data_IF_199728410281
#
_entry.id   IF_199728410281
#
_cell.length_a   1.000
_cell.length_b   1.000
_cell.length_c   1.000
_cell.angle_alpha   90.00
_cell.angle_beta   90.00
_cell.angle_gamma   90.00
#
_symmetry.space_group_name_H-M   'P 1'
#
loop_
_entity.id
_entity.type
_entity.pdbx_description
1 polymer ?
#
# COMPACT_ATOMS: atom_id res chain seq x y z
N UNK A 1 10.90 58.71 34.64
CA UNK A 1 10.46 58.06 33.73
C UNK A 1 11.51 56.95 34.20
N UNK A 2 10.62 55.74 34.79
CA UNK A 2 11.52 54.95 34.66
C UNK A 2 10.52 53.60 34.26
N UNK A 3 10.80 52.65 33.35
CA UNK A 3 10.27 51.10 33.06
C UNK A 3 10.74 51.10 31.70
N UNK A 4 12.06 51.02 31.18
CA UNK A 4 12.45 50.16 29.95
C UNK A 4 13.66 48.91 30.03
N UNK A 5 13.59 48.33 31.24
CA UNK A 5 14.81 47.12 31.42
C UNK A 5 14.82 46.17 31.86
N UNK A 6 13.48 45.08 31.71
CA UNK A 6 13.03 44.07 32.51
C UNK A 6 12.62 42.88 31.38
N UNK A 7 12.66 43.30 30.16
CA UNK A 7 12.07 42.28 28.97
C UNK A 7 13.26 41.35 28.19
N UNK A 8 14.46 40.88 28.33
CA UNK A 8 15.59 40.55 28.11
C UNK A 8 16.21 39.35 28.81
N UNK A 9 15.43 38.46 29.91
CA UNK A 9 16.20 37.23 30.52
C UNK A 9 15.44 35.91 30.53
N UNK A 10 14.48 35.48 29.76
CA UNK A 10 13.75 33.93 29.79
C UNK A 10 13.75 33.87 28.37
N UNK A 11 14.96 33.29 27.42
CA UNK A 11 14.99 32.42 26.79
C UNK A 11 15.53 31.09 27.10
N UNK A 12 14.36 29.87 27.16
CA UNK A 12 14.37 28.67 27.90
C UNK A 12 14.73 27.87 27.12
N UNK A 13 14.93 28.26 26.64
CA UNK A 13 16.48 26.89 24.95
C UNK A 13 17.65 26.80 24.85
N UNK A 14 17.72 27.81 25.71
CA UNK A 14 19.98 27.56 25.87
C UNK A 14 19.88 27.59 27.45
N UNK A 15 20.56 26.08 27.98
CA UNK A 15 21.10 26.69 29.24
C UNK A 15 22.17 26.69 29.13
N UNK A 16 22.99 28.09 29.22
CA UNK A 16 24.27 28.26 29.02
C UNK A 16 24.13 29.24 30.24
N UNK A 17 24.67 29.05 31.45
CA UNK A 17 25.42 30.11 32.64
C UNK A 17 26.60 31.00 31.94
N UNK A 18 25.96 31.77 32.32
CA UNK A 18 26.59 33.43 31.69
C UNK A 18 27.74 33.47 32.25
N UNK A 19 29.00 33.20 32.71
CA UNK A 19 29.97 33.65 33.56
C UNK A 19 31.69 34.01 32.83
N UNK A 20 32.09 33.74 31.74
CA UNK A 20 32.95 33.65 30.79
C UNK A 20 32.60 33.70 29.34
N UNK A 21 32.80 35.20 28.94
CA UNK A 21 32.94 35.65 27.45
C UNK A 21 33.42 37.07 27.90
N UNK A 22 35.00 37.11 27.07
CA UNK A 22 35.73 38.08 26.36
C UNK A 22 35.66 38.02 24.95
N UNK A 23 36.14 39.16 24.33
CA UNK A 23 34.78 39.76 22.92
C UNK A 23 35.03 39.38 21.69
N UNK A 24 33.64 39.76 21.11
CA UNK A 24 33.44 40.21 19.81
C UNK A 24 33.62 40.23 18.42
N UNK A 25 33.91 38.32 18.47
CA UNK A 25 34.52 38.09 16.78
C UNK A 25 32.61 37.12 16.30
N UNK A 26 32.94 36.15 17.24
CA UNK A 26 31.65 35.00 16.92
C UNK A 26 30.04 35.12 17.06
N UNK A 27 29.83 36.21 16.95
CA UNK A 27 28.00 36.55 17.00
C UNK A 27 27.70 36.42 15.69
N UNK A 28 28.14 36.74 14.62
CA UNK A 28 27.78 37.21 13.11
C UNK A 28 27.84 36.03 12.83
N UNK A 29 28.55 34.92 12.99
CA UNK A 29 28.41 33.63 12.50
C UNK A 29 27.54 32.93 12.77
N UNK A 30 27.18 32.91 14.11
CA UNK A 30 26.27 32.77 14.96
C UNK A 30 24.66 32.38 14.56
N UNK A 31 24.84 33.74 14.02
CA UNK A 31 23.57 34.50 13.55
C UNK A 31 23.08 33.68 11.77
N UNK A 32 24.15 33.58 10.59
CA UNK A 32 23.83 33.03 9.42
C UNK A 32 23.78 31.18 9.90
N UNK A 33 24.63 30.38 10.63
CA UNK A 33 24.29 29.70 10.83
C UNK A 33 22.93 28.96 11.43
N UNK A 34 22.38 29.41 11.92
CA UNK A 34 20.92 29.68 12.44
C UNK A 34 20.14 30.14 11.84
N UNK A 35 20.25 30.59 11.05
CA UNK A 35 19.56 31.13 9.59
C UNK A 35 19.14 29.67 8.35
N UNK A 36 20.46 29.24 8.42
CA UNK A 36 20.73 28.23 7.51
C UNK A 36 20.18 26.76 8.07
N UNK A 37 20.47 26.43 9.60
CA UNK A 37 19.67 25.36 10.11
C UNK A 37 17.85 25.80 9.95
N UNK A 38 17.50 26.78 10.43
CA UNK A 38 15.88 26.78 10.24
C UNK A 38 15.22 27.03 8.76
N UNK A 39 16.29 27.34 7.33
CA UNK A 39 15.90 27.39 6.54
C UNK A 39 15.77 25.68 6.04
N UNK A 40 17.21 24.54 6.36
CA UNK A 40 17.15 23.19 5.98
C UNK A 40 15.71 22.66 7.11
N UNK A 41 15.61 23.27 8.01
CA UNK A 41 14.38 22.26 8.72
C UNK A 41 13.30 22.87 7.89
N UNK A 42 13.27 23.72 6.86
CA UNK A 42 12.14 24.18 6.15
C UNK A 42 11.91 23.20 4.44
N UNK A 43 12.98 22.20 4.86
CA UNK A 43 13.08 21.94 3.01
C UNK A 43 12.93 20.27 3.63
N UNK A 44 12.07 19.45 4.89
CA UNK A 44 12.31 17.90 5.06
C UNK A 44 11.62 17.35 5.38
N UNK A 45 10.19 18.18 5.75
CA UNK A 45 8.99 17.72 6.51
C UNK A 45 8.02 16.59 5.47
N UNK A 46 8.80 15.83 5.96
CA UNK A 46 7.99 13.99 5.45
C UNK A 46 6.91 14.06 6.43
N UNK A 47 5.98 13.16 6.12
CA UNK A 47 4.62 13.13 6.47
C UNK A 47 5.04 12.52 7.49
N UNK A 48 5.07 12.45 8.62
CA UNK A 48 5.18 11.67 10.27
C UNK A 48 4.37 10.61 10.24
N UNK A 49 3.34 9.76 9.15
CA UNK A 49 2.95 8.51 9.29
C UNK A 49 3.37 8.17 7.88
N UNK A 50 3.45 8.54 6.74
CA UNK A 50 3.66 7.61 5.59
C UNK A 50 5.17 8.58 5.59
N UNK A 51 6.40 9.02 5.34
CA UNK A 51 7.30 9.51 5.27
C UNK A 51 7.73 10.37 3.79
N UNK A 52 6.91 9.95 3.04
CA UNK A 52 6.51 11.39 1.59
C UNK A 52 6.47 12.64 1.88
N UNK A 53 7.67 12.83 1.34
CA UNK A 53 7.51 14.59 0.97
C UNK A 53 6.22 14.84 -0.16
N UNK A 54 6.04 16.28 0.80
CA UNK A 54 4.42 16.20 0.19
C UNK A 54 4.77 17.56 -1.68
N UNK A 55 3.88 17.04 -2.60
CA UNK A 55 3.99 17.71 -3.89
C UNK A 55 3.70 19.38 -3.07
N UNK A 56 3.62 20.07 -4.47
CA UNK A 56 4.42 21.94 -3.64
C UNK A 56 3.21 22.63 -3.48
N UNK A 57 2.20 21.82 -2.76
CA UNK A 57 0.32 23.04 -2.46
C UNK A 57 -0.04 21.98 -1.64
N UNK A 58 0.59 21.20 -1.32
CA UNK A 58 -0.25 20.46 0.11
C UNK A 58 -0.01 21.32 1.35
N UNK A 59 -1.46 21.44 2.11
CA UNK A 59 -1.36 22.11 3.59
C UNK A 59 -0.85 20.88 4.32
N UNK A 60 -0.11 21.34 5.27
CA UNK A 60 0.29 20.40 6.59
C UNK A 60 -0.12 20.89 7.55
N UNK A 61 -1.06 20.01 8.17
CA UNK A 61 -1.48 20.35 9.49
C UNK A 61 -0.98 19.43 9.92
N UNK A 62 -0.99 19.31 11.46
CA UNK A 62 0.06 18.19 12.66
C UNK A 62 0.95 17.67 11.90
N UNK A 63 1.99 17.72 10.83
CA UNK A 63 2.93 17.35 10.34
C UNK A 63 2.43 15.62 9.51
N UNK A 64 1.17 15.65 8.86
CA UNK A 64 0.50 14.92 8.46
C UNK A 64 0.11 15.23 6.62
N UNK A 65 0.29 14.54 5.95
CA UNK A 65 0.23 14.68 4.65
C UNK A 65 -1.12 14.81 4.71
N UNK A 66 -1.79 15.45 3.52
CA UNK A 66 -3.41 15.35 3.08
C UNK A 66 -4.17 13.93 3.35
N UNK A 67 -2.97 12.74 2.61
CA UNK A 67 -3.88 11.81 2.74
C UNK A 67 -3.60 10.99 4.03
N UNK A 68 -2.58 11.25 4.61
CA UNK A 68 -2.67 10.75 6.25
C UNK A 68 -3.34 11.22 7.34
N UNK A 69 -3.64 12.42 6.76
CA UNK A 69 -4.52 13.09 8.00
C UNK A 69 -6.12 12.25 7.51
N UNK A 70 -6.28 12.24 6.35
CA UNK A 70 -7.97 11.32 6.15
C UNK A 70 -7.92 10.25 6.17
N UNK A 71 -6.74 9.49 6.43
CA UNK A 71 -6.44 7.94 6.46
C UNK A 71 -6.60 8.19 8.54
N UNK A 72 -5.98 8.51 8.91
CA UNK A 72 -5.89 8.99 10.44
C UNK A 72 -6.44 9.43 11.17
N UNK A 73 -7.85 10.28 10.47
CA UNK A 73 -9.00 10.70 10.79
C UNK A 73 -10.13 9.27 10.71
N UNK A 74 -10.45 8.91 12.20
CA UNK A 74 -11.06 7.97 12.49
C UNK A 74 -12.86 8.50 12.18
N UNK A 75 -13.57 8.30 11.21
CA UNK A 75 -15.15 8.27 11.44
C UNK A 75 -16.04 7.16 11.66
N UNK A 76 -16.85 7.28 11.80
CA UNK A 76 -18.21 6.47 11.55
C UNK A 76 -18.32 6.09 10.16
N UNK A 77 -18.22 4.92 9.97
CA UNK A 77 -18.32 4.32 8.71
C UNK A 77 -19.85 4.25 7.94
N UNK A 78 -20.22 5.40 7.03
CA UNK A 78 -21.59 4.65 6.42
C UNK A 78 -21.92 3.49 6.44
N UNK A 79 -21.06 2.59 5.89
CA UNK A 79 -21.37 0.95 5.77
C UNK A 79 -21.26 0.48 6.34
N UNK A 80 -20.67 0.08 8.09
CA UNK A 80 -21.15 -0.60 8.82
C UNK A 80 -21.17 0.25 10.13
N UNK A 81 -21.29 1.15 9.88
CA UNK A 81 -21.87 2.31 11.33
C UNK A 81 -20.54 2.10 12.56
N UNK A 82 -19.57 1.25 12.10
CA UNK A 82 -18.04 1.67 13.32
C UNK A 82 -17.62 2.92 12.95
N UNK A 83 -16.29 3.15 13.95
CA UNK A 83 -15.49 4.01 14.03
C UNK A 83 -14.48 3.72 13.32
N UNK A 84 -13.85 3.99 12.46
CA UNK A 84 -12.57 2.98 12.18
C UNK A 84 -11.70 4.13 10.86
N UNK A 85 -10.82 3.87 10.50
CA UNK A 85 -9.46 4.59 9.23
C UNK A 85 -10.44 4.83 8.37
N UNK A 86 -10.91 5.97 7.70
CA UNK A 86 -11.69 6.20 6.28
C UNK A 86 -10.80 5.91 5.30
N UNK A 87 -11.38 5.47 4.54
CA UNK A 87 -10.68 4.65 3.39
C UNK A 87 -10.75 5.65 2.40
N UNK A 88 -12.58 6.22 2.13
CA UNK A 88 -12.82 7.80 1.09
C UNK A 88 -13.86 8.04 1.82
N UNK A 89 -13.70 9.24 1.08
CA UNK A 89 -15.61 9.88 1.17
C UNK A 89 -16.04 9.87 0.04
N UNK A 90 -17.72 9.85 0.43
CA UNK A 90 -18.92 9.86 -0.60
C UNK A 90 -19.61 10.26 -0.17
N UNK A 91 -20.94 11.07 -1.50
CA UNK A 91 -21.66 11.71 -1.02
C UNK A 91 -22.50 11.18 -0.27
N UNK A 92 -22.96 9.79 0.30
CA UNK A 92 -23.34 9.16 1.07
C UNK A 92 -22.55 9.43 2.99
N UNK A 93 -21.16 9.71 2.32
CA UNK A 93 -20.53 9.53 3.99
C UNK A 93 -19.70 9.18 3.82
N UNK A 94 -18.51 8.71 4.67
CA UNK A 94 -17.29 8.44 5.09
C UNK A 94 -17.29 6.81 4.98
N UNK A 95 -16.37 6.44 4.34
CA UNK A 95 -16.18 4.66 3.95
C UNK A 95 -15.06 4.03 4.54
N UNK A 96 -15.34 3.36 5.62
CA UNK A 96 -13.84 2.58 6.14
C UNK A 96 -12.89 1.94 5.85
N UNK A 97 -11.76 1.62 5.72
CA UNK A 97 -10.44 0.90 5.15
C UNK A 97 -11.13 -0.57 4.90
N UNK A 98 -11.38 -1.18 5.85
CA UNK A 98 -11.86 -2.54 6.05
C UNK A 98 -13.27 -2.49 5.12
N UNK A 99 -14.17 -1.77 5.16
CA UNK A 99 -15.91 -1.44 4.35
C UNK A 99 -15.10 -1.38 3.14
N UNK A 100 -14.17 -0.21 2.69
CA UNK A 100 -13.96 -0.36 1.37
C UNK A 100 -13.33 -1.61 0.65
N UNK A 101 -12.41 -1.75 1.76
CA UNK A 101 -11.96 -3.48 1.10
C UNK A 101 -12.62 -4.80 1.41
N UNK A 102 -13.90 -4.39 1.89
CA UNK A 102 -15.04 -5.50 2.49
C UNK A 102 -15.14 -6.38 1.30
N UNK A 103 -15.48 -7.36 1.23
CA UNK A 103 -16.27 -8.34 0.30
C UNK A 103 -17.08 -8.37 0.41
N UNK A 104 -18.20 -7.95 -0.62
CA UNK A 104 -19.65 -7.63 -0.26
C UNK A 104 -20.22 -9.13 -1.07
N UNK A 105 -21.91 -9.71 -0.99
CA UNK A 105 -22.21 -10.50 -1.61
C UNK A 105 -22.82 -10.11 -2.87
N UNK A 106 -22.15 -10.72 -3.61
CA UNK A 106 -22.55 -10.96 -5.23
C UNK A 106 -23.69 -10.72 -5.33
N UNK A 107 -24.78 -10.64 -6.19
CA UNK A 107 -26.23 -10.71 -5.97
C UNK A 107 -25.95 -11.29 -7.75
N UNK A 108 -25.42 -12.71 -7.88
CA UNK A 108 -25.44 -12.99 -8.97
C UNK A 108 -25.05 -14.56 -8.68
N UNK A 109 -23.70 -14.53 -7.66
CA UNK A 109 -23.33 -15.71 -7.48
C UNK A 109 -23.36 -15.91 -5.95
N UNK A 110 -23.84 -15.05 -4.87
CA UNK A 110 -24.22 -14.77 -3.72
C UNK A 110 -22.59 -15.44 -2.81
N UNK A 111 -21.49 -15.09 -3.32
CA UNK A 111 -20.15 -15.30 -2.97
C UNK A 111 -19.55 -13.67 -2.48
N UNK A 112 -19.38 -14.03 -0.94
CA UNK A 112 -18.50 -12.19 -0.48
C UNK A 112 -17.07 -12.13 -1.33
N UNK A 113 -17.17 -11.53 -2.14
CA UNK A 113 -15.92 -10.98 -2.82
C UNK A 113 -15.29 -9.63 -2.91
N UNK A 114 -14.27 -9.80 -3.77
CA UNK A 114 -14.01 -8.21 -4.90
C UNK A 114 -14.76 -7.79 -5.68
N UNK A 115 -15.13 -6.67 -5.98
CA UNK A 115 -16.35 -6.46 -7.31
C UNK A 115 -16.51 -5.02 -7.39
N UNK A 116 -17.23 -4.31 -8.40
CA UNK A 116 -17.85 -2.96 -8.54
C UNK A 116 -19.47 -3.03 -8.78
N UNK A 117 -19.67 -1.81 -8.20
CA UNK A 117 -21.01 -1.93 -7.76
C UNK A 117 -21.34 -0.93 -9.17
N UNK A 118 -22.62 -1.37 -9.76
CA UNK A 118 -22.97 -0.72 -11.29
C UNK A 118 -23.85 0.87 -10.90
N UNK A 119 -24.11 1.57 -11.59
CA UNK A 119 -25.10 2.33 -11.75
C UNK A 119 -26.77 2.22 -11.19
N UNK A 120 -26.75 0.87 -11.06
CA UNK A 120 -28.15 -0.06 -10.26
C UNK A 120 -27.92 0.23 -8.85
N UNK A 121 -26.46 0.14 -8.49
CA UNK A 121 -26.71 0.00 -6.83
C UNK A 121 -26.71 -1.28 -6.94
N UNK A 122 -26.87 -2.32 -7.82
CA UNK A 122 -26.32 -4.14 -7.43
C UNK A 122 -25.04 -4.36 -7.49
N UNK A 123 -24.55 -4.75 -6.62
CA UNK A 123 -22.94 -5.29 -6.61
C UNK A 123 -22.91 -6.37 -6.75
N UNK A 124 -21.47 -7.08 -8.12
CA UNK A 124 -21.01 -8.21 -8.83
C UNK A 124 -19.51 -8.18 -8.46
N UNK A 125 -19.31 -9.38 -8.16
CA UNK A 125 -18.20 -9.72 -8.24
C UNK A 125 -17.24 -9.63 -9.27
N UNK A 126 -15.99 -9.24 -9.52
CA UNK A 126 -15.22 -9.12 -10.94
C UNK A 126 -15.22 -10.73 -11.54
N UNK A 127 -16.02 -11.50 -11.46
CA UNK A 127 -15.88 -12.48 -12.12
C UNK A 127 -17.67 -12.79 -12.74
N UNK A 128 -18.30 -12.40 -11.66
CA UNK A 128 -19.80 -12.41 -12.62
C UNK A 128 -19.67 -10.81 -13.02
N UNK A 129 -18.92 -10.23 -12.71
CA UNK A 129 -19.40 -8.99 -13.86
C UNK A 129 -18.66 -8.64 -15.13
N UNK A 130 -17.98 -10.19 -15.45
CA UNK A 130 -17.52 -10.34 -16.68
C UNK A 130 -18.67 -10.81 -17.13
N UNK A 131 -19.00 -10.28 -18.64
CA UNK A 131 -19.66 -10.82 -19.36
C UNK A 131 -19.75 -12.01 -20.01
N UNK A 132 -20.78 -12.75 -19.49
CA UNK A 132 -20.31 -14.66 -19.74
C UNK A 132 -21.39 -14.71 -21.31
N UNK A 133 -20.04 -15.04 -22.48
CA UNK A 133 -20.49 -15.38 -23.70
C UNK A 133 -19.95 -16.64 -24.06
N UNK A 134 -20.39 -16.95 -25.48
CA UNK A 134 -20.08 -18.22 -25.70
C UNK A 134 -18.43 -17.79 -26.27
N UNK A 135 -17.66 -18.60 -25.65
CA UNK A 135 -16.53 -19.08 -26.15
C UNK A 135 -16.41 -19.11 -27.48
N UNK A 136 -15.84 -18.30 -28.48
CA UNK A 136 -15.72 -18.69 -29.88
C UNK A 136 -14.57 -20.07 -29.81
N UNK A 137 -14.16 -20.61 -29.18
CA UNK A 137 -12.91 -21.35 -29.40
C UNK A 137 -13.30 -22.88 -28.48
N UNK A 138 -13.73 -23.10 -27.59
CA UNK A 138 -14.14 -24.11 -26.75
C UNK A 138 -15.81 -24.46 -26.67
N UNK A 139 -16.40 -22.80 -27.08
CA UNK A 139 -17.74 -23.39 -27.21
C UNK A 139 -19.01 -23.11 -25.93
N UNK A 140 -18.09 -23.00 -24.96
CA UNK A 140 -18.76 -22.94 -23.28
C UNK A 140 -18.85 -21.31 -22.93
N UNK A 141 -20.00 -21.06 -22.37
CA UNK A 141 -20.70 -19.88 -21.68
C UNK A 141 -19.71 -19.35 -20.37
N UNK A 142 -18.38 -18.56 -20.90
CA UNK A 142 -17.75 -18.20 -19.48
C UNK A 142 -17.63 -16.78 -19.62
N UNK A 143 -16.59 -16.34 -18.61
CA UNK A 143 -16.16 -15.04 -18.34
C UNK A 143 -15.33 -14.71 -19.70
N UNK A 144 -15.44 -13.65 -20.22
CA UNK A 144 -15.37 -13.39 -21.59
C UNK A 144 -13.91 -12.24 -21.01
N UNK A 145 -12.36 -12.61 -21.40
CA UNK A 145 -11.15 -12.01 -21.17
C UNK A 145 -10.76 -11.21 -22.36
N UNK A 146 -11.34 -10.75 -23.54
CA UNK A 146 -11.26 -10.00 -24.80
C UNK A 146 -12.24 -10.82 -26.12
N UNK A 147 -12.10 -9.21 -26.32
CA UNK A 147 -13.10 -9.80 -27.73
C UNK A 147 -11.95 -10.05 -29.22
N UNK A 148 -12.03 -10.38 -29.86
CA UNK A 148 -10.92 -10.43 -30.79
C UNK A 148 -11.90 -9.61 -32.20
N UNK A 149 -10.87 -9.41 -33.38
CA UNK A 149 -11.59 -8.19 -33.99
C UNK A 149 -12.76 -8.71 -35.18
N UNK A 150 -12.97 -9.73 -35.07
CA UNK A 150 -14.09 -10.46 -36.08
C UNK A 150 -15.27 -9.90 -34.85
N UNK A 151 -15.19 -10.02 -33.88
CA UNK A 151 -16.16 -9.53 -32.52
C UNK A 151 -16.35 -10.49 -31.80
N UNK A 152 -15.67 -11.51 -31.88
CA UNK A 152 -15.67 -13.17 -31.63
C UNK A 152 -15.38 -13.36 -30.26
N UNK A 153 -15.85 -13.39 -29.40
CA UNK A 153 -15.41 -13.82 -28.05
C UNK A 153 -14.82 -14.82 -27.09
N UNK A 154 -13.45 -14.38 -26.36
CA UNK A 154 -12.73 -15.20 -26.04
C UNK A 154 -12.41 -15.41 -24.15
N UNK A 155 -12.67 -16.79 -23.68
CA UNK A 155 -12.66 -16.75 -22.38
C UNK A 155 -11.04 -16.88 -21.78
N UNK A 156 -11.15 -16.64 -20.90
CA UNK A 156 -9.68 -16.24 -20.00
C UNK A 156 -8.74 -17.34 -20.04
N UNK A 157 -9.57 -18.72 -20.22
CA UNK A 157 -8.92 -19.81 -20.26
C UNK A 157 -7.92 -20.11 -21.75
N UNK A 158 -8.85 -20.22 -22.75
CA UNK A 158 -8.95 -19.82 -24.22
C UNK A 158 -7.68 -18.66 -24.37
N UNK A 159 -7.96 -17.55 -23.67
CA UNK A 159 -6.90 -16.54 -24.03
C UNK A 159 -5.86 -16.83 -23.36
N UNK A 160 -5.72 -17.47 -22.19
CA UNK A 160 -4.28 -18.07 -21.74
C UNK A 160 -3.62 -18.84 -22.52
N UNK A 161 -4.26 -19.90 -22.95
CA UNK A 161 -4.11 -20.89 -23.84
C UNK A 161 -2.76 -20.21 -25.04
N UNK A 162 -3.58 -19.20 -25.98
CA UNK A 162 -3.18 -18.70 -27.43
C UNK A 162 -2.10 -17.39 -26.79
N UNK A 163 -2.28 -17.21 -25.43
CA UNK A 163 -1.07 -16.09 -24.97
C UNK A 163 0.16 -16.94 -25.66
N UNK A 164 1.06 -16.26 -26.58
CA UNK A 164 2.48 -17.24 -26.54
C UNK A 164 3.03 -15.35 -26.42
N UNK A 165 3.83 -15.93 -25.13
CA UNK A 165 5.03 -14.58 -25.16
C UNK A 165 5.72 -13.95 -26.30
N UNK A 166 5.65 -12.70 -25.91
CA UNK A 166 6.73 -12.33 -27.10
C UNK A 166 8.13 -12.89 -27.31
N UNK A 167 8.71 -13.48 -27.81
CA UNK A 167 9.96 -14.05 -28.08
C UNK A 167 10.96 -13.15 -28.37
N UNK A 168 12.05 -13.00 -27.77
CA UNK A 168 13.46 -12.36 -27.67
C UNK A 168 14.55 -13.01 -28.25
N UNK A 169 15.42 -12.17 -28.92
CA UNK A 169 17.01 -13.15 -28.43
C UNK A 169 17.69 -12.64 -27.63
N UNK A 170 17.97 -13.83 -26.76
CA UNK A 170 18.45 -14.15 -25.52
C UNK A 170 20.14 -13.01 -25.47
N UNK A 171 20.39 -12.33 -24.68
CA UNK A 171 21.56 -11.61 -24.70
C UNK A 171 22.79 -12.29 -23.92
N UNK A 172 22.41 -13.38 -23.38
CA UNK A 172 23.31 -14.13 -23.07
C UNK A 172 23.93 -15.36 -24.19
N UNK A 173 22.58 -16.59 -24.27
CA UNK A 173 23.12 -17.22 -25.23
C UNK A 173 22.77 -17.31 -26.78
N UNK A 174 22.02 -16.80 -27.04
CA UNK A 174 21.56 -15.78 -28.52
C UNK A 174 20.25 -16.12 -28.90
N UNK A 175 19.90 -17.35 -28.31
CA UNK A 175 18.78 -18.55 -28.71
C UNK A 175 17.42 -17.18 -28.53
N UNK A 176 16.44 -17.76 -29.57
CA UNK A 176 15.57 -17.10 -29.70
C UNK A 176 13.99 -17.78 -28.54
N UNK A 177 14.01 -16.57 -27.38
CA UNK A 177 13.12 -17.76 -26.32
C UNK A 177 11.90 -16.57 -25.83
N UNK A 178 10.95 -16.92 -24.85
CA UNK A 178 10.16 -15.76 -23.95
C UNK A 178 10.90 -15.30 -22.95
N UNK A 179 10.75 -13.83 -22.77
CA UNK A 179 11.86 -13.24 -21.79
C UNK A 179 11.56 -13.57 -20.34
N UNK A 180 12.61 -14.01 -19.41
CA UNK A 180 12.45 -14.55 -18.02
C UNK A 180 12.65 -13.24 -17.20
N UNK A 181 13.97 -11.85 -18.09
CA UNK A 181 14.06 -11.48 -17.12
C UNK A 181 14.79 -9.62 -17.84
N UNK A 182 14.48 -8.89 -18.07
CA UNK A 182 15.31 -7.41 -18.84
C UNK A 182 16.13 -6.62 -18.47
N UNK A 183 16.85 -6.60 -18.86
CA UNK A 183 17.99 -6.01 -18.60
C UNK A 183 18.31 -4.33 -18.43
N UNK A 184 19.33 -3.88 -17.90
CA UNK A 184 18.80 -2.27 -18.10
C UNK A 184 18.78 -1.81 -19.64
N UNK A 185 19.97 -2.72 -19.99
CA UNK A 185 20.06 -2.17 -21.78
C UNK A 185 19.69 -2.86 -22.81
N UNK A 186 17.64 -2.91 -21.77
CA UNK A 186 16.70 -3.43 -22.92
C UNK A 186 17.31 -5.11 -23.30
N UNK A 187 18.54 -5.72 -23.70
CA UNK A 187 18.79 -6.77 -23.56
C UNK A 187 17.52 -7.80 -22.73
N UNK A 188 17.35 -8.87 -23.23
CA UNK A 188 16.13 -9.75 -22.62
C UNK A 188 16.90 -11.44 -22.12
N UNK A 189 17.12 -11.72 -20.77
CA UNK A 189 17.31 -13.11 -20.79
C UNK A 189 16.57 -14.02 -21.00
N UNK A 190 16.46 -14.95 -21.47
CA UNK A 190 15.47 -16.12 -21.65
C UNK A 190 15.66 -17.34 -20.13
N UNK A 191 14.50 -18.16 -19.62
CA UNK A 191 15.00 -18.66 -18.88
C UNK A 191 15.67 -19.87 -18.11
N UNK A 192 17.01 -19.99 -19.06
CA UNK A 192 17.89 -20.84 -18.48
C UNK A 192 18.81 -20.05 -18.22
N UNK A 193 19.22 -18.92 -19.38
CA UNK A 193 20.35 -17.77 -18.92
C UNK A 193 19.82 -17.09 -17.54
N UNK A 194 19.04 -16.47 -17.21
CA UNK A 194 18.37 -16.09 -15.99
C UNK A 194 19.20 -17.34 -14.61
N UNK A 195 19.86 -16.52 -14.28
CA UNK A 195 20.26 -17.29 -13.08
C UNK A 195 19.53 -15.81 -11.76
N UNK A 196 18.73 -16.03 -11.04
CA UNK A 196 18.32 -16.04 -10.30
C UNK A 196 19.30 -15.23 -9.29
N UNK A 197 19.16 -13.78 -8.01
CA UNK A 197 20.38 -13.60 -7.77
C UNK A 197 19.83 -14.50 -6.42
N UNK A 198 21.49 -14.67 -6.07
CA UNK A 198 21.48 -15.44 -4.40
C UNK A 198 21.71 -14.38 -3.33
N UNK A 199 20.98 -14.58 -2.22
CA UNK A 199 21.38 -13.34 -1.05
C UNK A 199 21.64 -14.20 -0.34
N UNK A 200 22.42 -13.66 1.17
CA UNK A 200 22.53 -14.28 2.13
C UNK A 200 21.15 -14.14 3.32
N UNK A 201 20.69 -15.48 3.39
CA UNK A 201 19.17 -15.60 4.05
C UNK A 201 19.17 -15.33 5.53
N UNK A 202 18.11 -14.09 6.10
CA UNK A 202 18.47 -13.58 7.54
C UNK A 202 17.95 -14.49 8.50
N UNK A 203 17.67 -15.82 8.22
CA UNK A 203 17.33 -16.93 8.93
C UNK A 203 17.74 -17.57 9.19
N UNK A 204 18.05 -18.13 7.85
CA UNK A 204 19.37 -19.37 8.39
C UNK A 204 21.06 -19.32 7.83
N UNK A 205 21.10 -17.92 7.87
CA UNK A 205 22.43 -17.02 7.48
C UNK A 205 23.51 -18.07 6.27
N UNK A 206 23.06 -18.56 5.58
CA UNK A 206 23.07 -19.48 3.68
C UNK A 206 22.74 -18.73 2.80
N UNK A 207 23.40 -18.31 1.49
CA UNK A 207 23.45 -18.05 0.46
C UNK A 207 22.67 -18.84 -0.27
N UNK A 208 21.46 -18.58 -0.34
CA UNK A 208 20.39 -19.17 -1.40
C UNK A 208 19.54 -18.31 -2.37
N UNK A 209 18.83 -18.66 -3.17
CA UNK A 209 17.71 -17.86 -4.25
C UNK A 209 16.49 -17.32 -3.32
N UNK A 210 16.84 -15.93 -3.48
CA UNK A 210 15.33 -15.48 -2.61
C UNK A 210 13.81 -15.54 -3.13
N UNK A 211 13.50 -15.72 -1.84
CA UNK A 211 11.71 -15.78 -1.83
C UNK A 211 10.99 -15.26 -1.71
N UNK A 212 11.45 -13.73 -0.50
CA UNK A 212 10.81 -13.07 -0.47
C UNK A 212 11.78 -11.88 0.58
N UNK A 213 11.39 -10.34 0.09
CA UNK A 213 12.18 -9.64 0.59
C UNK A 213 11.13 -9.10 2.09
N UNK A 214 12.16 -8.80 2.93
CA UNK A 214 11.27 -8.44 4.44
C UNK A 214 12.08 -7.21 4.60
N UNK A 215 11.78 -6.30 5.57
CA UNK A 215 12.27 -4.92 6.16
C UNK A 215 14.09 -5.53 6.84
N UNK A 216 13.67 -6.53 7.41
CA UNK A 216 15.24 -7.21 8.06
C UNK A 216 16.13 -7.99 6.91
N UNK A 217 16.01 -8.22 5.75
CA UNK A 217 16.62 -8.50 4.51
C UNK A 217 16.09 -9.69 3.83
N UNK A 218 16.70 -10.26 3.09
CA UNK A 218 15.91 -12.02 2.10
C UNK A 218 15.69 -12.83 2.99
N UNK A 219 14.85 -13.34 2.65
CA UNK A 219 14.55 -15.02 3.45
C UNK A 219 14.56 -16.15 1.80
N UNK A 220 14.91 -16.86 2.36
CA UNK A 220 15.27 -18.17 1.16
C UNK A 220 13.82 -18.94 1.65
N UNK A 221 13.58 -20.19 -0.23
CA UNK A 221 12.30 -20.54 0.36
C UNK A 221 12.09 -21.68 1.08
N UNK A 222 12.75 -22.25 1.65
CA UNK A 222 12.58 -23.36 2.66
C UNK A 222 12.45 -22.24 3.76
N UNK A 223 12.91 -21.16 4.43
CA UNK A 223 12.86 -20.31 5.72
C UNK A 223 11.50 -19.74 5.42
N UNK A 224 11.22 -19.30 4.47
CA UNK A 224 9.70 -18.84 3.88
C UNK A 224 8.94 -19.87 4.15
N UNK A 225 8.39 -21.46 3.71
CA UNK A 225 7.99 -22.72 3.83
C UNK A 225 7.62 -22.48 4.95
N UNK A 226 8.42 -22.60 5.66
CA UNK A 226 8.34 -23.03 7.34
C UNK A 226 7.78 -21.49 8.06
N UNK A 227 8.19 -20.25 7.94
CA UNK A 227 7.15 -19.31 8.60
C UNK A 227 5.65 -19.13 8.15
N UNK A 228 5.67 -19.14 7.20
CA UNK A 228 4.36 -19.61 6.61
C UNK A 228 3.49 -20.66 7.00
N UNK A 229 4.17 -22.14 7.49
CA UNK A 229 3.76 -23.10 8.16
C UNK A 229 3.05 -22.68 9.79
N UNK A 230 4.20 -22.01 10.38
CA UNK A 230 3.77 -21.60 11.14
C UNK A 230 2.84 -20.03 11.61
N UNK A 231 2.91 -19.67 10.38
CA UNK A 231 1.19 -18.87 10.48
C UNK A 231 -0.07 -19.49 10.36
N UNK A 232 0.21 -20.38 9.49
CA UNK A 232 -0.91 -21.42 9.28
C UNK A 232 -1.62 -22.08 10.22
N UNK A 233 -0.38 -22.73 11.37
CA UNK A 233 -0.60 -23.32 12.97
C UNK A 233 -1.54 -22.24 13.81
N UNK A 234 -0.68 -21.00 13.81
CA UNK A 234 -1.14 -19.70 14.92
C UNK A 234 -2.55 -19.64 13.91
N UNK A 235 -2.67 -19.58 13.25
CA UNK A 235 -4.09 -18.88 12.42
C UNK A 235 -5.05 -19.69 12.06
N UNK A 236 -4.88 -20.90 11.97
CA UNK A 236 -5.96 -21.96 11.49
C UNK A 236 -6.50 -22.63 13.24
N UNK A 237 -5.78 -22.19 14.59
CA UNK A 237 -6.00 -21.98 16.03
C UNK A 237 -6.70 -20.97 16.52
N UNK A 238 -6.99 -20.09 15.81
CA UNK A 238 -7.48 -18.41 15.88
C UNK A 238 -8.65 -18.23 15.46
N UNK A 239 -9.03 -19.19 14.28
CA UNK A 239 -10.50 -18.83 13.59
C UNK A 239 -11.52 -19.75 13.81
N UNK A 240 -11.82 -19.82 15.44
CA UNK A 240 -13.26 -19.63 15.99
C UNK A 240 -12.96 -18.74 17.70
N UNK A 241 -12.69 -17.60 17.25
CA UNK A 241 -13.62 -16.56 17.99
C UNK A 241 -14.61 -15.97 17.53
N UNK A 242 -15.96 -16.42 18.33
CA UNK A 242 -17.37 -15.77 17.68
C UNK A 242 -16.98 -14.71 18.80
N UNK A 243 -17.55 -13.51 17.88
CA UNK A 243 -18.09 -12.38 18.94
C UNK A 243 -19.05 -12.83 19.69
N UNK A 244 -19.26 -13.07 20.80
CA UNK A 244 -20.67 -13.40 21.96
C UNK A 244 -21.20 -11.71 21.40
N UNK A 245 -22.37 -12.86 20.48
CA UNK A 245 -23.62 -11.38 20.30
C UNK A 245 -23.75 -10.92 21.61
N UNK A 246 -23.59 -9.78 21.53
CA UNK A 246 -23.93 -9.03 22.35
C UNK A 246 -25.34 -8.36 22.03
N UNK A 247 -26.20 -8.87 22.72
CA UNK A 247 -27.53 -8.75 22.22
C UNK A 247 -27.76 -6.95 22.32
N UNK A 248 -28.27 -7.12 21.52
CA UNK A 248 -29.27 -5.80 20.99
C UNK A 248 -30.40 -5.86 21.25
N UNK A 249 -30.58 -5.56 22.34
CA UNK A 249 -32.39 -5.38 22.83
C UNK A 249 -32.32 -4.41 21.21
N UNK A 250 -33.56 -4.79 20.82
CA UNK A 250 -34.22 -4.30 20.35
C UNK A 250 -35.19 -3.42 20.36
N UNK A 251 -35.39 -2.19 21.09
CA UNK A 251 -36.11 -1.11 21.11
C UNK A 251 -36.65 -0.66 20.22
N UNK A 252 -37.60 -1.54 19.54
CA UNK A 252 -38.55 -0.66 17.91
C UNK A 252 -39.53 0.40 19.17
N UNK A 253 -39.48 1.51 18.04
CA UNK A 253 -40.22 2.65 18.70
C UNK A 253 -41.49 2.29 18.20
N UNK A 254 -42.22 1.59 19.10
CA UNK A 254 -43.54 2.03 18.77
C UNK A 254 -44.42 3.35 18.15
N UNK A 255 -45.03 3.08 16.87
CA UNK A 255 -45.75 4.41 16.61
C UNK A 255 -47.52 4.07 16.83
#
# INVERSE_FOLDING_TARGET
MQGQEQAAKNCVYCGFERDDMKPAWTGILACAACRIILLLVKFGLRCALCGKTPEKNSKFQNRLCEDCELIGVSARCFRCGLCRPIARKTKLGSVCIVCERSRHECAKCRKFLRGRSYKTGIWLCNYCNSSDAECSKCLEVKPIKKYCENGLTICRHCAAKEYVPPKHVCGKCGKVAPWAKRNADQTGLCSTCYERPVHKCVVCKTEKQVRKWTKKGTVCATCYGRERERERAVLGKKSVRVCKKTKISSVLPTI
#
